data_IF_635607550473
#
_entry.id   IF_635607550473
#
_cell.length_a   1.000
_cell.length_b   1.000
_cell.length_c   1.000
_cell.angle_alpha   90.00
_cell.angle_beta   90.00
_cell.angle_gamma   90.00
#
_symmetry.space_group_name_H-M   'P 1'
#
loop_
_entity.id
_entity.type
_entity.pdbx_description
1 polymer ?
#
# COMPACT_ATOMS: atom_id res chain seq x y z
N UNK A 1 -6.53 -2.70 -3.85
CA UNK A 1 -4.77 -2.89 -4.11
C UNK A 1 -4.51 -3.31 -2.43
N UNK A 2 -3.91 -4.83 -2.24
CA UNK A 2 -3.58 -5.22 -0.91
C UNK A 2 -2.14 -5.32 -0.63
N UNK A 3 -2.02 -5.05 0.40
CA UNK A 3 -0.52 -5.00 1.29
C UNK A 3 -0.78 -5.85 2.33
N UNK A 4 0.44 -6.24 3.04
CA UNK A 4 0.69 -6.86 4.29
C UNK A 4 0.52 -6.04 5.46
N UNK A 5 0.66 -4.81 5.98
CA UNK A 5 1.24 -4.18 6.96
C UNK A 5 1.67 -2.89 6.11
N UNK A 6 1.87 -1.77 7.15
CA UNK A 6 1.85 -0.18 6.75
C UNK A 6 3.59 -0.53 7.05
N UNK A 7 4.27 0.49 6.95
CA UNK A 7 6.03 0.47 6.66
C UNK A 7 5.65 0.82 8.23
N UNK A 8 7.08 -0.34 9.01
CA UNK A 8 7.02 -0.11 10.24
C UNK A 8 8.58 0.78 10.43
N UNK A 9 9.46 1.45 9.75
CA UNK A 9 10.10 2.46 10.05
C UNK A 9 9.30 4.01 10.55
N UNK A 10 9.93 4.55 10.96
CA UNK A 10 9.89 5.89 11.45
C UNK A 10 9.39 6.86 10.02
N UNK A 11 8.08 7.66 10.65
CA UNK A 11 8.01 8.33 9.15
C UNK A 11 7.41 8.25 8.12
N UNK A 12 7.37 6.67 7.85
CA UNK A 12 7.15 6.39 6.31
C UNK A 12 5.23 6.10 6.21
N UNK A 13 4.44 5.35 7.16
CA UNK A 13 3.25 5.37 6.79
C UNK A 13 2.61 5.93 6.95
N UNK A 14 1.35 6.70 5.99
CA UNK A 14 0.88 7.56 6.00
C UNK A 14 -0.72 7.50 5.91
N UNK A 15 -1.42 5.98 5.64
CA UNK A 15 -2.97 5.64 5.79
C UNK A 15 -3.13 4.89 4.91
N UNK A 16 -1.97 5.15 3.50
CA UNK A 16 -2.71 4.33 2.43
C UNK A 16 -1.75 3.31 2.51
N UNK A 17 -1.97 2.32 1.90
CA UNK A 17 -0.67 1.26 1.95
C UNK A 17 0.06 1.73 0.60
N UNK A 18 1.77 1.43 0.93
CA UNK A 18 2.25 1.81 -0.02
C UNK A 18 2.95 2.82 0.07
N UNK A 19 2.07 3.87 0.19
CA UNK A 19 1.92 5.13 -0.06
C UNK A 19 3.60 5.47 1.09
N UNK A 20 4.02 6.42 0.92
CA UNK A 20 5.08 7.29 1.89
C UNK A 20 5.24 9.07 1.48
N UNK A 21 5.51 9.16 2.40
CA UNK A 21 5.56 10.97 2.56
C UNK A 21 6.37 11.35 1.14
N UNK A 22 5.57 12.36 0.12
CA UNK A 22 7.08 12.56 -1.09
C UNK A 22 7.79 13.36 -0.94
N UNK A 23 8.23 13.95 -0.14
CA UNK A 23 9.76 14.52 0.57
C UNK A 23 10.43 13.26 0.54
N UNK A 24 10.41 12.02 0.61
CA UNK A 24 11.19 10.98 0.47
C UNK A 24 11.72 10.72 -0.72
N UNK A 25 13.23 11.07 -1.14
CA UNK A 25 13.66 10.76 -2.66
C UNK A 25 13.58 9.17 -3.18
N UNK A 26 13.14 9.27 -4.30
CA UNK A 26 12.86 8.19 -5.30
C UNK A 26 14.71 7.24 -4.83
N UNK A 27 15.76 8.02 -4.64
CA UNK A 27 16.61 7.20 -4.73
C UNK A 27 17.32 6.76 -3.12
N UNK A 28 16.87 7.98 -2.52
CA UNK A 28 16.91 7.32 -1.04
C UNK A 28 17.02 6.02 -0.41
N UNK A 29 17.73 5.48 0.30
CA UNK A 29 17.93 3.91 1.01
C UNK A 29 16.85 3.97 2.03
N UNK A 30 15.71 4.77 2.20
CA UNK A 30 14.63 4.91 2.96
C UNK A 30 13.48 4.59 2.03
N UNK A 31 13.42 4.90 0.80
CA UNK A 31 12.40 4.71 -0.34
C UNK A 31 12.49 3.35 0.07
N UNK A 32 10.94 2.77 -0.03
CA UNK A 32 10.39 1.73 0.02
C UNK A 32 10.72 0.52 -1.09
N UNK A 33 11.32 -1.02 -1.07
CA UNK A 33 11.66 -2.01 -1.85
C UNK A 33 10.18 -2.05 -2.48
N UNK A 34 9.10 -2.39 -2.15
CA UNK A 34 7.72 -2.44 -2.73
C UNK A 34 7.84 -1.26 -3.50
N UNK A 35 7.38 0.02 -3.44
CA UNK A 35 7.68 1.10 -3.92
C UNK A 35 8.63 0.90 -5.29
N UNK A 36 9.63 0.86 -4.98
CA UNK A 36 10.73 0.17 -6.30
C UNK A 36 10.26 -0.58 -7.06
N UNK A 37 9.71 -1.09 -6.72
CA UNK A 37 9.63 -2.27 -7.53
C UNK A 37 8.64 -2.39 -8.77
N UNK A 38 7.34 -1.58 -8.23
CA UNK A 38 6.14 -1.03 -8.04
C UNK A 38 6.48 -0.27 -9.63
N UNK A 39 7.36 0.87 -9.66
CA UNK A 39 7.74 2.00 -10.14
C UNK A 39 8.56 1.41 -10.94
N UNK A 40 9.44 0.41 -10.84
CA UNK A 40 9.85 -0.53 -12.29
C UNK A 40 9.27 -1.29 -13.44
N UNK A 41 8.19 -1.73 -12.59
CA UNK A 41 6.93 -2.18 -13.42
C UNK A 41 6.37 -1.21 -14.16
N UNK A 42 5.72 -0.16 -13.46
CA UNK A 42 5.59 0.76 -14.28
C UNK A 42 6.20 1.19 -15.56
N UNK A 43 7.26 1.36 -15.77
CA UNK A 43 8.20 1.79 -16.67
C UNK A 43 8.46 0.76 -17.46
N UNK A 44 8.82 -0.80 -17.03
CA UNK A 44 8.65 -1.63 -18.33
C UNK A 44 7.43 -2.00 -18.83
N UNK A 45 6.16 -1.04 -18.39
CA UNK A 45 4.99 -1.69 -18.99
C UNK A 45 4.72 -0.15 -20.07
N UNK A 46 5.03 0.90 -20.07
CA UNK A 46 5.32 2.06 -20.69
C UNK A 46 4.64 3.05 -20.07
N UNK A 47 4.05 2.94 -18.96
CA UNK A 47 3.35 4.02 -17.88
C UNK A 47 4.63 5.11 -17.22
N UNK A 48 5.54 4.82 -17.70
CA UNK A 48 6.60 6.13 -17.20
C UNK A 48 7.02 5.64 -15.82
N UNK A 49 7.50 6.56 -15.00
CA UNK A 49 8.26 6.72 -13.73
C UNK A 49 7.38 7.46 -12.66
N UNK A 50 7.05 6.44 -11.36
CA UNK A 50 6.40 7.97 -9.99
C UNK A 50 7.56 8.66 -10.26
N UNK A 51 6.77 10.31 -9.65
CA UNK A 51 7.72 11.09 -9.52
C UNK A 51 8.31 11.14 -7.71
N UNK A 52 7.14 10.78 -7.30
CA UNK A 52 7.36 10.65 -5.93
C UNK A 52 6.42 9.14 -5.45
N UNK A 53 6.83 8.76 -3.81
CA UNK A 53 6.20 7.18 -2.87
C UNK A 53 4.71 8.27 -2.90
N UNK A 54 4.05 8.91 -2.94
CA UNK A 54 2.89 9.60 -2.19
C UNK A 54 2.05 9.32 -3.02
N UNK A 55 1.06 8.04 -2.87
CA UNK A 55 0.07 7.37 -3.72
C UNK A 55 -1.08 7.73 -3.98
N UNK A 56 -1.67 9.40 -2.93
CA UNK A 56 -2.68 9.97 -2.44
C UNK A 56 -3.53 10.10 -3.91
N UNK A 57 -2.75 10.61 -5.18
CA UNK A 57 -3.49 10.57 -6.46
C UNK A 57 -4.00 9.59 -6.82
N UNK A 58 -3.25 8.12 -6.95
CA UNK A 58 -4.01 7.26 -6.73
C UNK A 58 -5.61 6.61 -6.71
N UNK A 59 -5.34 7.13 -5.15
CA UNK A 59 -6.38 7.02 -4.25
C UNK A 59 -7.81 7.96 -4.67
N UNK A 60 -7.55 9.06 -5.32
CA UNK A 60 -8.39 9.87 -5.50
C UNK A 60 -9.08 9.53 -7.11
N UNK A 61 -8.71 8.86 -7.80
CA UNK A 61 -8.96 7.79 -9.04
C UNK A 61 -9.31 6.44 -8.73
N UNK A 62 -10.04 6.16 -7.55
CA UNK A 62 -10.46 4.98 -7.05
C UNK A 62 -10.08 4.17 -6.61
N UNK A 63 -8.52 4.14 -6.51
CA UNK A 63 -7.73 3.06 -6.13
C UNK A 63 -7.95 3.14 -4.29
N UNK A 64 -8.20 1.80 -3.82
CA UNK A 64 -8.47 1.82 -2.48
C UNK A 64 -6.61 0.82 -2.25
N UNK A 65 -6.12 1.11 -1.34
CA UNK A 65 -4.43 0.99 -0.73
C UNK A 65 -4.91 0.62 0.35
N UNK A 66 -5.68 -0.75 0.44
CA UNK A 66 -5.37 -1.28 1.45
C UNK A 66 -4.11 -2.63 2.15
N UNK A 67 -4.02 -1.87 3.79
CA UNK A 67 -3.38 -3.64 4.10
C UNK A 67 -4.21 -4.56 4.76
N UNK A 68 -3.87 -5.77 5.16
CA UNK A 68 -4.73 -6.60 5.62
C UNK A 68 -4.25 -6.90 7.00
N UNK A 69 -3.24 -6.02 8.16
CA UNK A 69 -2.99 -5.49 8.97
C UNK A 69 -2.58 -4.04 9.13
N UNK A 70 -4.02 -2.92 9.89
CA UNK A 70 -4.03 -1.70 9.82
C UNK A 70 -2.73 -1.16 10.94
N UNK A 71 -2.16 -1.67 11.74
CA UNK A 71 -0.97 -1.10 12.56
C UNK A 71 -0.05 -2.59 12.56
N UNK A 72 0.69 -1.82 13.20
CA UNK A 72 2.72 -2.45 13.00
C UNK A 72 2.89 -2.12 14.07
N UNK A 73 4.07 -2.68 14.98
CA UNK A 73 4.80 -2.47 15.74
C UNK A 73 6.02 -1.75 15.38
N UNK A 74 6.79 -0.09 15.58
CA UNK A 74 7.99 0.23 15.17
C UNK A 74 8.80 -0.74 14.96
N UNK A 75 9.70 -0.53 14.02
CA UNK A 75 10.92 -1.89 13.10
C UNK A 75 10.31 -2.96 13.29
N UNK A 76 9.11 -3.51 13.51
CA UNK A 76 9.10 -5.17 13.88
C UNK A 76 8.08 -5.26 12.45
N UNK A 77 7.99 -5.74 11.40
CA UNK A 77 6.96 -5.93 10.06
C UNK A 77 6.37 -7.15 11.01
N UNK A 78 5.37 -7.18 10.06
CA UNK A 78 4.14 -8.62 10.62
C UNK A 78 3.81 -8.28 12.44
N UNK A 79 4.35 -7.68 12.84
CA UNK A 79 3.96 -7.56 14.41
C UNK A 79 2.59 -7.74 15.03
N UNK A 80 1.57 -7.24 14.33
CA UNK A 80 -0.13 -7.56 14.52
C UNK A 80 -0.85 -8.30 13.65
N UNK A 81 0.18 -9.09 12.72
CA UNK A 81 -0.68 -9.62 12.43
C UNK A 81 -1.73 -10.67 13.12
N UNK A 82 -1.85 -10.35 14.59
CA UNK A 82 -2.57 -11.56 14.99
C UNK A 82 -3.34 -10.64 16.26
N UNK A 83 -3.76 -9.44 15.93
CA UNK A 83 -4.35 -8.52 16.66
C UNK A 83 -5.45 -8.18 16.71
N UNK A 84 -6.20 -8.53 15.14
CA UNK A 84 -7.53 -8.52 15.11
C UNK A 84 -8.09 -8.05 13.91
N UNK A 85 -7.32 -7.53 13.39
CA UNK A 85 -7.30 -6.62 11.73
C UNK A 85 -8.04 -7.61 11.18
N UNK A 86 -8.21 -8.63 10.66
CA UNK A 86 -7.94 -9.71 9.32
C UNK A 86 -9.45 -9.66 9.19
N UNK A 87 -10.19 -10.24 10.37
CA UNK A 87 -11.68 -10.23 10.51
C UNK A 87 -12.46 -9.26 9.67
N UNK A 88 -12.03 -7.93 10.65
CA UNK A 88 -12.67 -5.98 10.15
C UNK A 88 -12.01 -6.18 8.49
N UNK A 89 -11.17 -6.13 7.95
CA UNK A 89 -10.44 -6.29 6.57
C UNK A 89 -11.18 -7.40 5.33
N UNK A 90 -11.52 -8.38 6.16
CA UNK A 90 -11.95 -9.53 5.27
C UNK A 90 -13.22 -9.04 5.23
N UNK A 91 -14.15 -8.93 6.17
CA UNK A 91 -15.47 -8.04 6.04
C UNK A 91 -15.88 -7.52 5.35
N UNK A 92 -14.95 -5.99 5.18
CA UNK A 92 -14.58 -5.07 4.05
C UNK A 92 -14.38 -5.71 2.33
N UNK A 93 -13.51 -6.60 2.21
CA UNK A 93 -13.00 -7.15 0.81
C UNK A 93 -14.48 -7.94 0.81
N UNK A 94 -15.17 -8.60 1.44
CA UNK A 94 -16.70 -9.20 1.00
C UNK A 94 -17.49 -8.50 0.29
N UNK A 95 -17.79 -7.40 1.38
CA UNK A 95 -18.54 -6.11 1.38
C UNK A 95 -18.32 -5.32 -0.35
N UNK A 96 -16.94 -5.40 -0.58
CA UNK A 96 -16.76 -4.47 -1.98
C UNK A 96 -17.38 -5.63 -3.19
N UNK A 97 -16.61 -6.75 -2.66
CA UNK A 97 -16.61 -7.49 -3.86
C UNK A 97 -18.42 -8.07 -4.48
N UNK A 98 -18.96 -7.91 -2.99
CA UNK A 98 -20.90 -8.44 -3.17
C UNK A 98 -21.62 -6.90 -4.10
N UNK A 99 -20.79 -5.89 -3.53
CA UNK A 99 -21.62 -4.42 -3.93
C UNK A 99 -21.04 -3.75 -5.45
N UNK A 100 -19.74 -4.43 -5.81
CA UNK A 100 -18.99 -3.97 -7.32
C UNK A 100 -19.17 -4.74 -8.20
N UNK A 101 -19.43 -4.51 -9.30
CA UNK A 101 -19.39 -5.68 -10.12
C UNK A 101 -17.89 -5.34 -11.29
N UNK A 102 -17.21 -4.20 -10.88
CA UNK A 102 -15.94 -4.11 -11.91
C UNK A 102 -14.95 -3.83 -10.77
N UNK A 103 -14.41 -4.92 -10.47
CA UNK A 103 -12.72 -5.03 -9.48
C UNK A 103 -11.98 -5.28 -9.81
N UNK A 104 -10.76 -4.35 -10.22
CA UNK A 104 -9.48 -5.24 -10.45
C UNK A 104 -8.53 -5.58 -8.65
N UNK A 105 -8.32 -7.01 -9.01
CA UNK A 105 -7.59 -7.08 -7.53
C UNK A 105 -5.97 -7.27 -8.04
N UNK A 106 -5.12 -5.93 -7.08
CA UNK A 106 -3.62 -6.37 -6.78
C UNK A 106 -3.41 -6.70 -5.49
N UNK A 107 -2.95 -8.14 -5.85
CA UNK A 107 -2.37 -8.46 -4.63
C UNK A 107 -0.52 -8.14 -4.40
N UNK A 108 -0.26 -7.80 -3.54
CA UNK A 108 1.48 -7.46 -4.11
C UNK A 108 2.17 -8.04 -2.93
#
# INVERSE_FOLDING_TARGET
MLGQDPYHSPNLAQGLAFSIPETIPLGSKHFPTSLRNMNKALAIEGFGSLRHGDLSHWAKQGVLLLNTSLSVRLGEANSHAQLGWKPLVETLIQKLSGNKSRLVWLLW
#
